data_IF_718941124296
#
_entry.id   IF_718941124296
#
_cell.length_a   1.000
_cell.length_b   1.000
_cell.length_c   1.000
_cell.angle_alpha   90.00
_cell.angle_beta   90.00
_cell.angle_gamma   90.00
#
_symmetry.space_group_name_H-M   'P 1'
#
loop_
_entity.id
_entity.type
_entity.pdbx_description
1 polymer ?
#
# COMPACT_ATOMS: atom_id res chain seq x y z
N UNK A 1 12.50 -4.68 10.23
CA UNK A 1 13.19 -4.63 9.01
C UNK A 1 13.76 -3.19 8.72
N UNK A 2 14.32 -3.48 8.15
CA UNK A 2 15.04 -1.65 7.78
C UNK A 2 14.99 -1.49 6.16
N UNK A 3 13.53 -0.88 6.18
CA UNK A 3 13.48 -0.52 4.46
C UNK A 3 13.35 0.96 4.07
N UNK A 4 13.53 2.02 4.91
CA UNK A 4 13.41 3.44 5.09
C UNK A 4 14.42 3.95 3.95
N UNK A 5 15.63 3.37 4.05
CA UNK A 5 16.49 4.25 3.02
C UNK A 5 16.27 3.93 1.63
N UNK A 6 15.31 3.09 0.78
CA UNK A 6 15.20 2.76 -0.23
C UNK A 6 14.13 2.29 -0.59
N UNK A 7 12.75 2.92 0.09
CA UNK A 7 11.35 2.67 -0.18
C UNK A 7 10.57 4.40 -0.14
N UNK A 8 9.71 4.23 -0.98
CA UNK A 8 8.81 5.27 -0.69
C UNK A 8 7.58 4.82 0.13
N UNK A 9 6.79 5.71 1.37
CA UNK A 9 6.29 5.33 2.33
C UNK A 9 5.44 6.10 1.71
N UNK A 10 3.82 5.13 1.21
CA UNK A 10 2.83 6.07 1.40
C UNK A 10 1.07 5.55 2.66
N UNK A 11 0.99 7.09 2.83
CA UNK A 11 -0.31 6.17 3.79
C UNK A 11 -1.24 6.57 3.59
N UNK A 12 -2.78 5.98 3.85
CA UNK A 12 -4.02 6.57 3.69
C UNK A 12 -4.59 6.85 5.16
N UNK A 13 -5.31 7.51 5.37
CA UNK A 13 -5.89 7.70 6.44
C UNK A 13 -6.96 6.73 7.00
N UNK A 14 -6.92 6.02 8.23
CA UNK A 14 -7.87 5.09 8.69
C UNK A 14 -7.35 3.80 8.84
N UNK A 15 -7.56 2.67 8.98
CA UNK A 15 -7.19 1.07 9.05
C UNK A 15 -7.79 0.43 10.06
N UNK A 16 -8.64 1.40 10.81
CA UNK A 16 -9.47 0.58 11.67
C UNK A 16 -11.10 0.77 11.74
N UNK A 17 -11.46 -0.54 11.98
CA UNK A 17 -13.06 -0.51 12.30
C UNK A 17 -13.39 0.37 13.63
N UNK A 18 -15.10 0.70 13.84
CA UNK A 18 -15.67 0.87 14.63
C UNK A 18 -15.01 0.10 16.30
N UNK A 19 -14.70 -0.71 16.29
CA UNK A 19 -14.30 -1.65 17.52
C UNK A 19 -12.38 -1.71 17.33
N UNK A 20 -11.84 -0.79 16.80
CA UNK A 20 -10.43 -0.63 16.70
C UNK A 20 -9.94 -1.75 16.04
N UNK A 21 -10.51 -2.55 15.68
CA UNK A 21 -9.66 -3.77 15.03
C UNK A 21 -9.00 -3.71 13.46
N UNK A 22 -8.62 -3.93 12.82
CA UNK A 22 -7.39 -4.02 11.31
C UNK A 22 -8.87 -4.33 10.48
N UNK A 23 -8.88 -3.28 9.18
CA UNK A 23 -9.85 -3.30 8.05
C UNK A 23 -9.39 -2.24 7.02
N UNK A 24 -9.66 -2.55 5.62
CA UNK A 24 -9.79 -1.44 4.92
C UNK A 24 -10.72 -0.72 4.74
N UNK A 25 -10.11 0.68 5.86
CA UNK A 25 -11.40 1.33 5.71
C UNK A 25 -11.46 2.88 4.74
N UNK A 26 -10.53 2.32 3.74
CA UNK A 26 -10.47 3.40 2.22
C UNK A 26 -11.65 3.75 1.99
N UNK A 27 -11.78 5.31 1.50
CA UNK A 27 -12.89 5.50 1.00
C UNK A 27 -12.59 5.33 -0.36
N UNK A 28 -13.65 5.26 -1.27
CA UNK A 28 -13.39 5.16 -3.04
C UNK A 28 -12.48 6.27 -3.49
N UNK A 29 -12.75 7.49 -2.72
CA UNK A 29 -11.75 8.98 -3.31
C UNK A 29 -10.56 8.40 -2.78
N UNK A 30 -10.25 8.12 -1.83
CA UNK A 30 -8.47 7.69 -1.35
C UNK A 30 -7.94 6.33 -2.17
N UNK A 31 -8.96 5.04 -2.33
CA UNK A 31 -8.63 4.29 -3.56
C UNK A 31 -7.90 4.88 -5.11
N UNK A 32 -8.74 5.59 -5.09
CA UNK A 32 -8.56 6.57 -6.68
C UNK A 32 -7.34 6.89 -6.13
N UNK A 33 -7.22 8.09 -5.55
CA UNK A 33 -5.95 8.80 -5.42
C UNK A 33 -5.08 8.22 -4.98
N UNK A 34 -5.08 7.38 -4.17
CA UNK A 34 -3.95 6.33 -4.13
C UNK A 34 -3.30 5.49 -5.42
N UNK A 35 -3.93 4.58 -6.11
CA UNK A 35 -4.42 4.63 -7.20
C UNK A 35 -3.21 4.95 -8.19
N UNK A 36 -3.74 6.52 -8.50
CA UNK A 36 -3.13 7.74 -9.16
C UNK A 36 -1.50 7.93 -8.76
N UNK A 37 -1.83 8.07 -7.68
CA UNK A 37 -0.05 8.36 -7.30
C UNK A 37 0.64 7.27 -7.38
N UNK A 38 0.22 5.91 -7.20
CA UNK A 38 1.44 4.81 -7.37
C UNK A 38 1.25 4.57 -9.02
N UNK A 39 0.74 4.86 -9.61
CA UNK A 39 0.73 4.89 -11.21
C UNK A 39 1.96 6.02 -11.63
N UNK A 40 2.03 6.93 -10.82
CA UNK A 40 2.74 8.45 -11.25
C UNK A 40 4.16 7.75 -10.57
N UNK A 41 4.26 6.94 -9.13
CA UNK A 41 5.78 6.62 -8.48
C UNK A 41 6.26 5.37 -9.86
N UNK A 42 5.29 4.56 -10.33
CA UNK A 42 5.90 3.59 -10.75
C UNK A 42 6.40 4.41 -11.76
N UNK A 43 5.80 5.42 -12.80
CA UNK A 43 6.35 6.00 -14.08
C UNK A 43 7.98 6.05 -13.57
N UNK A 44 7.90 6.88 -12.60
CA UNK A 44 9.35 7.62 -12.32
C UNK A 44 10.65 6.45 -11.52
N UNK A 45 9.78 5.15 -11.30
CA UNK A 45 10.87 4.03 -10.47
C UNK A 45 10.29 3.00 -11.20
N UNK A 46 10.50 2.43 -12.50
CA UNK A 46 10.08 1.41 -13.53
C UNK A 46 9.86 0.38 -12.55
N UNK A 47 11.24 -0.05 -11.94
CA UNK A 47 11.59 -1.31 -10.98
C UNK A 47 11.01 -0.95 -9.57
N UNK A 48 10.54 -0.35 -9.09
CA UNK A 48 10.19 -0.34 -7.45
C UNK A 48 8.88 -1.26 -7.71
N UNK A 49 8.94 -2.05 -6.71
CA UNK A 49 8.04 -3.38 -6.65
C UNK A 49 6.64 -2.65 -5.30
N UNK A 50 5.56 -2.63 -5.59
CA UNK A 50 4.36 -2.33 -4.56
C UNK A 50 4.31 -2.97 -3.79
N UNK A 51 4.22 -3.04 -2.47
CA UNK A 51 3.75 -3.61 -1.55
C UNK A 51 3.08 -3.34 -0.18
N UNK A 52 2.19 -4.21 0.46
CA UNK A 52 1.93 -3.59 2.10
C UNK A 52 3.35 -3.44 2.82
N UNK A 53 2.80 -2.77 3.89
CA UNK A 53 3.87 -2.87 5.17
C UNK A 53 3.91 -4.53 5.62
N UNK A 54 2.97 -5.06 5.64
CA UNK A 54 2.57 -6.77 6.49
C UNK A 54 3.57 -7.48 5.51
N UNK A 55 3.85 -7.60 4.26
CA UNK A 55 4.52 -8.31 3.35
C UNK A 55 6.25 -7.83 3.13
N UNK A 56 6.52 -7.04 4.39
CA UNK A 56 7.71 -6.92 4.50
C UNK A 56 7.65 -6.62 6.64
N UNK A 57 6.57 -7.15 7.35
CA UNK A 57 6.73 -7.41 8.52
C UNK A 57 5.31 -8.27 8.81
N UNK A 58 5.32 -9.75 8.76
CA UNK A 58 3.70 -9.96 8.99
C UNK A 58 3.16 -10.05 10.50
N UNK A 59 4.05 -9.44 11.35
CA UNK A 59 3.64 -8.61 12.43
C UNK A 59 2.67 -7.41 12.72
N UNK A 60 2.57 -6.68 11.56
CA UNK A 60 1.78 -5.89 11.21
C UNK A 60 0.74 -6.18 10.37
N UNK A 61 -0.56 -5.37 10.91
CA UNK A 61 -1.15 -5.48 9.71
C UNK A 61 -1.42 -4.60 8.82
N UNK A 62 -0.97 -3.40 9.09
CA UNK A 62 -0.46 -2.48 7.99
C UNK A 62 -0.29 -3.07 6.65
N UNK A 63 -1.34 -2.48 5.37
CA UNK A 63 -1.81 -1.72 5.23
C UNK A 63 -3.13 -1.73 5.26
N UNK A 64 -3.86 -3.47 6.27
CA UNK A 64 -5.05 -3.12 6.80
C UNK A 64 -5.86 -4.26 5.22
N UNK A 65 -5.06 -4.15 4.00
CA UNK A 65 -5.19 -4.60 2.71
C UNK A 65 -5.46 -5.92 2.85
N UNK A 66 -6.41 -6.86 2.19
CA UNK A 66 -6.06 -8.19 2.30
C UNK A 66 -4.81 -8.65 1.70
N UNK A 67 -4.31 -8.27 -0.17
CA UNK A 67 -3.15 -8.39 -0.91
C UNK A 67 -3.25 -7.17 -1.54
N UNK A 68 -2.15 -6.17 -1.24
CA UNK A 68 -1.82 -5.12 -1.95
C UNK A 68 -0.98 -5.68 -3.13
N UNK A 69 -0.07 -6.34 -3.63
CA UNK A 69 0.56 -7.42 -4.42
C UNK A 69 -0.52 -7.54 -5.97
N UNK A 70 -1.91 -8.27 -5.40
CA UNK A 70 -2.45 -8.79 -6.22
C UNK A 70 -3.71 -7.72 -6.68
N UNK A 71 -4.31 -6.13 -5.56
CA UNK A 71 -4.59 -5.43 -6.07
C UNK A 71 -3.74 -4.48 -6.67
N UNK A 72 -2.72 -4.49 -6.80
CA UNK A 72 -1.58 -3.36 -7.84
C UNK A 72 -1.38 -3.90 -8.76
N UNK A 73 -1.55 -5.54 -8.97
CA UNK A 73 -0.53 -6.34 -10.41
C UNK A 73 -0.24 -5.75 -11.17
N UNK A 74 -1.36 -4.52 -11.87
CA UNK A 74 -0.90 -4.41 -13.32
C UNK A 74 -0.30 -2.93 -13.46
N UNK A 75 0.28 -2.30 -11.92
CA UNK A 75 1.27 -1.44 -11.63
C UNK A 75 2.51 -2.38 -11.52
N UNK A 76 2.75 -3.70 -11.30
CA UNK A 76 3.95 -4.31 -10.99
C UNK A 76 4.83 -4.01 -12.07
N UNK A 77 6.12 -3.95 -11.97
CA UNK A 77 7.45 -3.89 -13.05
C UNK A 77 6.94 -5.20 -13.57
N UNK A 78 7.33 -5.67 -14.73
CA UNK A 78 7.40 -6.44 -16.00
C UNK A 78 8.32 -7.07 -15.71
#
# INVERSE_FOLDING_TARGET
MNHNKYSIGVCYEGGLNARGQPADTRTPEQKAALRTLLADLHRRYPRAVIVGHHDLNPQKACPCIENVTQEYADLQPK
#
